data_IF_398577644307
#
_entry.id   IF_398577644307
#
_cell.length_a   1.000
_cell.length_b   1.000
_cell.length_c   1.000
_cell.angle_alpha   90.00
_cell.angle_beta   90.00
_cell.angle_gamma   90.00
#
_symmetry.space_group_name_H-M   'P 1'
#
loop_
_entity.id
_entity.type
_entity.pdbx_description
1 polymer ?
#
# COMPACT_ATOMS: atom_id res chain seq x y z
N UNK A 1 6.25 -1.42 -18.50
CA UNK A 1 6.05 -2.14 -19.08
C UNK A 1 4.47 -1.33 -18.56
N UNK A 2 3.60 -1.83 -17.99
CA UNK A 2 2.49 -1.68 -17.21
C UNK A 2 3.02 -0.30 -16.26
N UNK A 3 4.01 -0.70 -15.65
CA UNK A 3 4.76 0.16 -14.66
C UNK A 3 5.45 1.75 -15.49
N UNK A 4 5.68 1.37 -16.42
CA UNK A 4 6.25 2.97 -17.09
C UNK A 4 4.51 3.59 -18.38
N UNK A 5 3.76 3.01 -18.40
CA UNK A 5 2.73 3.33 -18.88
C UNK A 5 2.11 4.24 -17.74
N UNK A 6 2.71 4.48 -16.31
CA UNK A 6 2.16 5.32 -15.15
C UNK A 6 3.37 6.03 -15.26
N UNK A 7 3.98 5.91 -16.34
CA UNK A 7 4.79 6.80 -15.71
C UNK A 7 5.62 6.68 -15.54
N UNK A 8 5.57 5.76 -15.35
CA UNK A 8 6.42 5.86 -15.41
C UNK A 8 7.25 5.99 -15.00
N UNK A 9 7.49 5.68 -15.14
CA UNK A 9 7.85 5.28 -14.84
C UNK A 9 8.57 6.20 -14.37
N UNK A 10 8.54 7.07 -14.18
CA UNK A 10 9.17 7.57 -14.23
C UNK A 10 9.33 7.68 -12.79
N UNK A 11 9.33 8.02 -13.24
CA UNK A 11 9.75 8.46 -12.12
C UNK A 11 9.83 8.20 -11.10
N UNK A 12 9.67 8.35 -10.99
CA UNK A 12 9.87 8.21 -10.23
C UNK A 12 9.67 7.99 -9.29
N UNK A 13 9.38 7.97 -8.59
CA UNK A 13 10.13 7.71 -7.76
C UNK A 13 10.86 8.36 -6.93
N UNK A 14 11.06 9.05 -7.20
CA UNK A 14 11.94 10.18 -5.69
C UNK A 14 10.90 10.37 -5.09
N UNK A 15 10.87 9.91 -4.02
CA UNK A 15 9.78 10.72 -3.42
C UNK A 15 10.28 12.44 -2.96
N UNK A 16 11.00 12.70 -3.26
CA UNK A 16 10.82 13.95 -3.20
C UNK A 16 10.65 14.38 -4.28
N UNK A 17 10.44 13.81 -5.60
CA UNK A 17 10.48 14.72 -6.07
C UNK A 17 9.13 14.93 -6.32
N UNK A 18 8.48 14.25 -6.25
CA UNK A 18 7.27 13.94 -6.79
C UNK A 18 6.07 15.30 -6.10
N UNK A 19 7.09 16.10 -6.21
CA UNK A 19 6.09 17.21 -5.53
C UNK A 19 4.94 17.05 -6.24
N UNK A 20 5.05 16.99 -7.70
CA UNK A 20 4.03 16.78 -7.78
C UNK A 20 3.11 15.82 -7.52
N UNK A 21 2.13 16.61 -7.23
CA UNK A 21 1.35 15.29 -7.34
C UNK A 21 1.56 14.61 -6.22
N UNK A 22 2.03 15.24 -5.36
CA UNK A 22 2.06 14.35 -4.38
C UNK A 22 1.39 14.65 -3.45
N UNK A 23 1.04 13.92 -2.76
CA UNK A 23 -0.08 13.99 -1.48
C UNK A 23 -1.11 14.37 -1.82
N UNK A 24 -2.44 14.31 -1.08
CA UNK A 24 -3.52 15.39 -1.07
C UNK A 24 -3.81 15.80 0.11
N UNK A 25 -3.74 17.20 -0.13
CA UNK A 25 -3.43 18.35 0.68
C UNK A 25 -4.27 18.42 1.77
N UNK A 26 -5.56 17.96 2.05
CA UNK A 26 -6.41 17.81 2.75
C UNK A 26 -6.25 16.53 3.86
N UNK A 27 -5.24 15.98 3.22
CA UNK A 27 -5.39 14.78 4.21
C UNK A 27 -3.78 14.96 4.75
N UNK A 28 -4.16 14.32 6.43
CA UNK A 28 -2.96 14.69 7.22
C UNK A 28 -1.74 13.97 6.92
N UNK A 29 -0.36 14.74 7.19
CA UNK A 29 0.90 13.96 6.81
C UNK A 29 0.67 12.99 7.55
N UNK A 30 1.66 12.10 7.12
CA UNK A 30 1.53 10.12 8.38
C UNK A 30 3.14 11.18 8.59
N UNK A 31 3.00 10.37 9.82
CA UNK A 31 4.08 10.78 10.43
C UNK A 31 4.79 9.14 10.86
N UNK A 32 5.75 8.96 11.92
CA UNK A 32 6.12 7.84 11.95
C UNK A 32 5.21 7.44 13.03
N UNK A 33 4.49 8.22 14.06
CA UNK A 33 3.60 7.48 14.87
C UNK A 33 2.44 7.27 14.15
N UNK A 34 2.03 7.86 13.44
CA UNK A 34 0.78 7.55 12.30
C UNK A 34 0.99 5.93 11.94
N UNK A 35 2.03 6.00 11.22
CA UNK A 35 2.45 4.55 10.25
C UNK A 35 2.47 3.15 11.23
N UNK A 36 3.05 3.54 12.55
CA UNK A 36 2.99 2.94 13.54
C UNK A 36 1.80 2.85 14.32
N UNK A 37 0.40 3.00 14.56
CA UNK A 37 -0.43 3.33 14.85
C UNK A 37 -1.32 2.23 13.82
N UNK A 38 -0.79 2.51 12.16
CA UNK A 38 -1.49 1.38 11.27
C UNK A 38 -0.99 0.21 11.44
N UNK A 39 0.24 -0.05 11.32
CA UNK A 39 0.95 -1.15 11.49
C UNK A 39 0.74 -2.18 12.69
N UNK A 40 0.82 -1.57 13.95
CA UNK A 40 0.30 -1.98 15.03
C UNK A 40 -1.00 -2.98 15.25
N UNK A 41 -1.80 -1.71 14.73
CA UNK A 41 -3.10 -2.68 14.30
C UNK A 41 -3.06 -3.78 12.96
N UNK A 42 -2.24 -3.85 12.07
CA UNK A 42 -2.28 -4.94 10.80
C UNK A 42 -1.40 -5.86 11.97
N UNK A 43 -0.57 -5.97 12.63
CA UNK A 43 0.18 -6.93 13.28
C UNK A 43 -1.16 -7.50 14.04
N UNK A 44 -1.76 -6.56 15.05
CA UNK A 44 -2.86 -7.28 16.26
C UNK A 44 -3.53 -8.59 15.26
N UNK A 45 -4.14 -8.17 13.84
CA UNK A 45 -4.84 -9.26 13.25
C UNK A 45 -3.82 -10.38 11.97
N UNK A 46 -2.57 -10.50 12.26
CA UNK A 46 -1.86 -11.98 11.65
C UNK A 46 -2.36 -12.96 12.34
N UNK A 47 -2.77 -13.64 11.66
CA UNK A 47 -3.62 -15.12 11.57
C UNK A 47 -4.87 -14.93 11.14
N UNK A 48 -5.74 -14.11 11.41
CA UNK A 48 -6.90 -14.00 10.80
C UNK A 48 -7.31 -14.74 9.47
N UNK A 49 -7.84 -15.16 8.99
CA UNK A 49 -8.10 -15.97 7.63
C UNK A 49 -8.60 -14.75 6.53
N UNK A 50 -7.95 -15.31 5.12
CA UNK A 50 -8.34 -14.50 4.37
C UNK A 50 -9.45 -15.33 3.88
N UNK A 51 -10.62 -14.31 3.16
CA UNK A 51 -11.65 -15.04 2.76
C UNK A 51 -12.10 -13.88 1.73
N UNK A 52 -12.00 -13.86 0.28
CA UNK A 52 -12.28 -12.97 -0.69
C UNK A 52 -13.60 -12.90 -0.60
N UNK A 53 -13.22 -11.01 -0.66
CA UNK A 53 -14.85 -10.27 -0.36
C UNK A 53 -14.62 -10.04 1.08
N UNK A 54 -14.04 -10.69 2.03
CA UNK A 54 -14.64 -10.03 3.39
C UNK A 54 -14.20 -8.98 4.01
N UNK A 55 -15.08 -8.06 4.87
CA UNK A 55 -14.27 -7.26 5.31
C UNK A 55 -14.08 -6.87 6.57
N UNK A 56 -14.33 -7.63 7.30
CA UNK A 56 -13.43 -7.96 8.25
C UNK A 56 -14.84 -8.23 9.48
N UNK A 57 -14.85 -8.12 10.67
CA UNK A 57 -13.61 -7.58 11.53
C UNK A 57 -13.02 -9.54 11.73
N UNK A 58 -13.50 -9.95 11.56
CA UNK A 58 -12.81 -11.54 11.26
C UNK A 58 -11.79 -12.26 10.33
N UNK A 59 -12.21 -11.64 9.22
CA UNK A 59 -11.39 -12.37 8.34
C UNK A 59 -11.36 -11.38 7.31
N UNK A 60 -11.04 -11.38 6.10
CA UNK A 60 -10.07 -9.92 5.24
C UNK A 60 -9.86 -10.56 3.82
N UNK A 61 -10.10 -9.52 3.26
CA UNK A 61 -9.19 -10.00 1.40
C UNK A 61 -8.25 -9.09 1.45
N UNK A 62 -7.22 -8.65 0.38
CA UNK A 62 -6.04 -7.97 0.42
C UNK A 62 -6.79 -6.67 0.99
N UNK A 63 -7.85 -6.02 0.23
CA UNK A 63 -8.04 -4.26 0.52
C UNK A 63 -8.66 -4.20 1.07
N UNK A 64 -9.37 -4.96 1.68
CA UNK A 64 -10.47 -4.84 2.94
C UNK A 64 -9.18 -4.27 4.38
N UNK A 65 -8.37 -5.39 3.95
CA UNK A 65 -6.63 -5.01 4.82
C UNK A 65 -6.49 -4.22 5.36
N UNK A 66 -5.85 -3.50 4.50
CA UNK A 66 -5.67 -2.14 3.50
C UNK A 66 -6.25 -1.12 4.49
N UNK A 67 -7.67 -1.37 3.47
CA UNK A 67 -8.64 -0.37 4.08
C UNK A 67 -8.84 -0.23 5.34
N UNK A 68 -8.76 -1.05 6.48
CA UNK A 68 -8.76 -0.97 7.63
C UNK A 68 -8.14 -0.43 8.53
N UNK A 69 -6.81 -0.96 7.89
CA UNK A 69 -5.35 -0.46 8.43
C UNK A 69 -5.40 1.39 8.21
N UNK A 70 -5.61 1.79 7.02
CA UNK A 70 -5.59 3.19 7.33
C UNK A 70 -6.87 4.22 8.13
N UNK A 71 -7.96 3.42 7.87
CA UNK A 71 -8.91 3.87 8.52
C UNK A 71 -8.51 3.75 10.22
N UNK A 72 -7.52 3.48 10.93
CA UNK A 72 -6.93 3.54 12.27
C UNK A 72 -6.69 5.21 12.52
N UNK A 73 -5.98 5.47 11.37
CA UNK A 73 -5.81 6.84 11.24
C UNK A 73 -6.54 8.09 10.77
N UNK A 74 -7.93 7.51 10.64
CA UNK A 74 -8.78 8.36 9.78
C UNK A 74 -8.42 8.84 8.42
N UNK A 75 -7.86 7.80 7.64
CA UNK A 75 -8.15 8.27 6.19
C UNK A 75 -9.07 6.97 6.02
N UNK A 76 -9.90 7.45 4.60
CA UNK A 76 -10.70 6.33 3.92
C UNK A 76 -10.65 5.96 2.65
N UNK A 77 -10.07 5.11 2.37
CA UNK A 77 -9.28 4.58 1.14
C UNK A 77 -10.86 3.76 0.45
N UNK A 78 -10.87 3.77 -0.48
CA UNK A 78 -11.36 2.95 -1.37
C UNK A 78 -11.53 1.57 -1.34
N UNK A 79 -12.58 0.41 -1.49
CA UNK A 79 -12.59 -0.79 -1.07
C UNK A 79 -11.99 -2.01 -1.76
N UNK A 80 -11.61 -1.28 -2.93
CA UNK A 80 -10.76 -2.87 -3.55
C UNK A 80 -9.36 -1.94 -4.19
N UNK A 81 -8.59 -3.12 -4.63
CA UNK A 81 -7.23 -3.04 -4.37
C UNK A 81 -6.98 -1.75 -6.08
N UNK A 82 -7.74 -2.03 -7.02
CA UNK A 82 -7.25 -1.58 -8.19
C UNK A 82 -7.92 0.06 -8.09
N UNK A 83 -9.29 0.53 -7.28
CA UNK A 83 -10.07 1.47 -6.58
C UNK A 83 -8.69 2.47 -5.58
N UNK A 84 -8.09 1.83 -4.96
CA UNK A 84 -6.88 1.94 -3.85
C UNK A 84 -6.29 2.79 -4.84
N UNK A 85 -5.35 2.00 -5.89
CA UNK A 85 -4.38 2.40 -6.60
C UNK A 85 -4.83 3.75 -7.54
N UNK A 86 -6.11 3.80 -7.75
CA UNK A 86 -6.39 4.81 -9.11
C UNK A 86 -6.70 6.21 -8.10
N UNK A 87 -7.32 6.03 -6.82
CA UNK A 87 -7.39 6.79 -5.62
C UNK A 87 -5.98 6.98 -5.22
N UNK A 88 -5.14 6.76 -5.33
CA UNK A 88 -3.95 7.56 -4.81
C UNK A 88 -3.14 8.27 -6.04
N UNK A 89 -3.19 7.12 -7.25
CA UNK A 89 -3.09 8.16 -8.19
C UNK A 89 -3.85 9.70 -9.05
N UNK A 90 -4.72 9.74 -8.06
CA UNK A 90 -6.07 11.03 -8.08
C UNK A 90 -5.33 12.06 -7.47
N UNK A 91 -4.54 12.22 -6.39
CA UNK A 91 -4.21 13.22 -5.50
C UNK A 91 -4.06 13.36 -4.06
N UNK A 92 -4.14 11.41 -4.05
CA UNK A 92 -4.31 11.44 -2.25
C UNK A 92 -3.28 10.12 -2.43
N UNK A 93 -1.52 10.44 -2.84
CA UNK A 93 -0.69 9.45 -2.55
C UNK A 93 0.41 9.67 -3.58
N UNK A 94 1.79 9.57 -3.67
CA UNK A 94 2.45 9.62 -4.54
C UNK A 94 3.34 8.49 -4.86
N UNK A 95 4.09 8.08 -6.13
CA UNK A 95 4.39 6.87 -6.17
C UNK A 95 6.00 6.50 -6.26
N UNK A 96 6.35 5.69 -5.07
CA UNK A 96 7.51 5.54 -4.48
C UNK A 96 8.53 4.42 -5.55
N UNK A 97 9.67 4.76 -5.35
CA UNK A 97 10.52 3.44 -6.29
C UNK A 97 11.14 3.01 -5.81
N UNK A 98 11.08 1.49 -6.24
CA UNK A 98 11.22 0.38 -5.54
C UNK A 98 13.13 0.99 -4.71
N UNK A 99 12.84 0.50 -3.94
CA UNK A 99 14.09 0.79 -2.78
C UNK A 99 14.02 2.24 -2.32
N UNK A 100 12.86 2.47 -2.36
CA UNK A 100 12.64 4.20 -1.51
C UNK A 100 11.27 3.42 -0.72
N UNK A 101 10.99 2.08 -0.72
CA UNK A 101 9.62 2.46 -0.25
C UNK A 101 10.58 2.25 1.70
N UNK A 102 9.03 2.62 2.07
CA UNK A 102 9.38 2.60 3.99
C UNK A 102 7.91 2.05 4.52
N UNK A 103 7.99 1.31 5.47
CA UNK A 103 6.81 0.73 6.13
C UNK A 103 5.49 1.45 6.32
N UNK A 104 4.35 1.30 5.45
CA UNK A 104 2.96 1.62 5.39
C UNK A 104 2.75 1.65 3.78
N UNK A 105 3.74 1.88 2.94
CA UNK A 105 3.62 1.83 1.43
C UNK A 105 2.70 0.77 1.43
N UNK A 106 2.15 1.10 0.20
CA UNK A 106 1.24 -0.12 -0.24
C UNK A 106 1.84 -0.38 -2.06
N UNK A 107 2.13 -2.19 -2.17
CA UNK A 107 2.26 -2.82 -3.14
C UNK A 107 1.11 -2.75 -3.68
N UNK A 108 1.30 -2.47 -5.14
CA UNK A 108 -0.06 -3.00 -5.92
C UNK A 108 0.69 -3.90 -7.41
N UNK A 109 -0.16 -5.47 -7.59
CA UNK A 109 0.52 -6.08 -8.15
C UNK A 109 -1.03 -6.72 -9.17
N UNK A 110 -0.40 -7.40 -10.23
CA UNK A 110 -1.36 -7.85 -10.86
C UNK A 110 -1.58 -9.72 -10.22
N UNK A 111 -2.60 -9.86 -9.95
CA UNK A 111 -3.01 -11.68 -9.16
C UNK A 111 -3.76 -12.41 -10.35
N UNK A 112 -4.50 -12.50 -9.76
CA UNK A 112 -5.53 -13.70 -10.73
C UNK A 112 -6.04 -12.98 -11.54
N UNK A 113 -6.10 -11.60 -11.82
CA UNK A 113 -7.20 -11.08 -12.50
C UNK A 113 -6.81 -10.83 -13.61
N UNK A 114 -5.46 -11.02 -13.96
CA UNK A 114 -4.65 -10.81 -15.49
C UNK A 114 -3.55 -10.00 -15.30
N UNK A 115 -2.50 -10.11 -16.37
CA UNK A 115 -1.66 -9.20 -16.37
C UNK A 115 -2.08 -7.73 -16.75
N UNK A 116 -2.90 -7.09 -16.70
CA UNK A 116 -3.19 -5.69 -16.96
C UNK A 116 -4.21 -5.59 -15.90
N UNK A 117 -4.21 -5.89 -14.97
CA UNK A 117 -5.35 -5.68 -13.94
C UNK A 117 -4.68 -6.05 -12.80
N UNK A 118 -5.17 -5.44 -11.75
CA UNK A 118 -4.19 -4.77 -10.52
C UNK A 118 -5.46 -5.78 -9.60
N UNK A 119 -4.49 -6.81 -9.76
CA UNK A 119 -5.72 -7.69 -8.77
C UNK A 119 -5.02 -7.83 -6.72
N UNK A 120 -3.59 -6.99 -6.59
CA UNK A 120 -3.77 -7.40 -4.92
C UNK A 120 -3.00 -6.31 -4.58
N UNK A 121 -3.14 -5.87 -3.00
CA UNK A 121 -2.57 -5.37 -2.50
C UNK A 121 -1.74 -5.67 -0.96
N UNK A 122 -0.86 -4.85 -0.32
CA UNK A 122 -0.09 -5.23 0.45
C UNK A 122 0.77 -4.22 0.99
N UNK A 123 0.99 -4.22 1.87
CA UNK A 123 1.37 -2.95 2.87
C UNK A 123 2.92 -3.45 2.87
N UNK A 124 3.61 -2.49 2.81
CA UNK A 124 4.79 -2.75 3.37
C UNK A 124 5.62 -2.84 4.77
N UNK A 125 5.97 -4.02 5.52
CA UNK A 125 6.48 -4.04 6.47
C UNK A 125 7.52 -3.52 6.71
N UNK A 126 8.58 -4.93 6.30
CA UNK A 126 10.68 -4.69 6.24
C UNK A 126 10.98 -3.77 5.22
N UNK A 127 11.07 -2.53 5.01
CA UNK A 127 11.81 -3.13 3.13
C UNK A 127 13.13 -3.26 3.16
N UNK A 128 14.05 -3.52 4.62
CA UNK A 128 15.18 -3.91 4.36
C UNK A 128 15.02 -5.57 4.22
N UNK A 129 14.31 -6.33 5.07
CA UNK A 129 14.01 -7.77 4.40
C UNK A 129 13.20 -7.76 3.48
N UNK A 130 12.33 -6.93 2.85
CA UNK A 130 11.01 -6.99 1.95
C UNK A 130 9.82 -7.99 2.17
N UNK A 131 9.43 -7.74 3.55
CA UNK A 131 8.30 -8.48 3.84
C UNK A 131 7.05 -7.17 3.22
N UNK A 132 6.19 -8.06 3.47
CA UNK A 132 4.86 -7.31 3.78
C UNK A 132 4.19 -7.88 5.39
N UNK A 133 2.92 -6.52 4.97
CA UNK A 133 2.08 -7.18 5.92
C UNK A 133 0.88 -6.96 5.56
N UNK A 134 -0.55 -7.79 5.00
CA UNK A 134 -0.89 -8.30 4.17
C UNK A 134 -2.14 -9.40 4.60
N UNK A 135 -3.60 -8.70 4.24
CA UNK A 135 -3.78 -10.56 4.08
C UNK A 135 -3.80 -10.55 2.76
N UNK A 136 -2.82 -12.27 2.06
CA UNK A 136 -2.59 -13.15 1.36
C UNK A 136 -3.31 -13.77 0.34
N UNK A 137 -3.14 -14.65 1.15
CA UNK A 137 -4.56 -15.63 -0.37
C UNK A 137 -4.94 -16.68 0.80
N UNK A 138 -5.72 -17.34 0.78
CA UNK A 138 -6.94 -18.30 1.27
C UNK A 138 -5.62 -19.66 2.19
N UNK A 139 -4.77 -19.62 1.48
CA UNK A 139 -3.82 -20.48 2.16
C UNK A 139 -3.24 -19.60 3.32
N UNK A 140 -2.64 -18.67 2.92
CA UNK A 140 -1.83 -17.92 3.71
C UNK A 140 -2.25 -16.62 4.98
N UNK A 141 -3.58 -16.43 4.80
CA UNK A 141 -4.65 -15.86 6.38
C UNK A 141 -3.77 -14.31 5.90
N UNK A 142 -3.44 -13.66 7.00
CA UNK A 142 -2.92 -12.44 7.04
C UNK A 142 -1.83 -12.13 8.00
N UNK A 143 -0.99 -12.16 7.38
CA UNK A 143 0.71 -12.67 7.99
C UNK A 143 1.69 -11.65 7.16
N UNK A 144 2.79 -12.15 7.63
CA UNK A 144 4.11 -11.70 6.64
C UNK A 144 4.44 -12.21 5.70
N UNK A 145 4.91 -11.70 4.16
CA UNK A 145 5.60 -12.38 3.08
C UNK A 145 6.26 -11.41 2.47
N UNK A 146 7.15 -11.98 1.82
CA UNK A 146 8.10 -11.76 0.92
C UNK A 146 7.51 -11.08 -0.29
N UNK A 147 8.69 -10.09 -1.12
CA UNK A 147 7.80 -9.42 -2.36
C UNK A 147 8.95 -8.94 -2.84
N UNK A 148 8.79 -9.36 -3.93
CA UNK A 148 9.82 -8.84 -5.00
C UNK A 148 9.26 -8.05 -6.67
N UNK A 149 10.03 -7.74 -7.26
CA UNK A 149 9.57 -7.39 -8.35
C UNK A 149 10.17 -8.15 -9.77
N UNK A 150 9.41 -9.10 -9.55
CA UNK A 150 9.90 -10.06 -10.68
C UNK A 150 9.49 -10.81 -11.88
N UNK A 151 9.63 -11.61 -12.84
CA UNK A 151 9.36 -11.41 -14.25
C UNK A 151 7.72 -11.47 -14.16
N UNK A 152 6.91 -12.13 -13.17
CA UNK A 152 5.64 -13.13 -13.19
C UNK A 152 5.19 -11.73 -12.79
N UNK A 153 5.69 -10.53 -12.55
CA UNK A 153 4.57 -9.45 -12.00
C UNK A 153 4.63 -8.34 -13.65
N UNK A 154 3.55 -8.16 -14.02
CA UNK A 154 3.09 -6.95 -15.46
C UNK A 154 2.86 -5.81 -14.68
N UNK A 155 2.47 -5.50 -13.23
CA UNK A 155 2.36 -4.88 -12.65
C UNK A 155 2.86 -4.81 -11.21
N UNK A 156 4.05 -3.94 -10.87
CA UNK A 156 4.48 -3.84 -9.66
C UNK A 156 4.31 -2.33 -9.16
N UNK A 157 3.85 -1.80 -8.37
CA UNK A 157 3.96 -0.36 -8.17
C UNK A 157 3.48 -0.37 -6.63
N UNK A 158 4.71 0.78 -6.50
CA UNK A 158 4.30 1.43 -5.10
C UNK A 158 3.60 2.48 -4.29
N UNK A 159 3.23 2.92 -4.20
CA UNK A 159 2.54 4.00 -3.59
C UNK A 159 2.47 4.36 -1.89
N UNK A 160 2.73 5.63 -1.62
CA UNK A 160 2.56 6.25 -0.39
C UNK A 160 1.54 7.10 0.06
N UNK A 161 0.71 6.57 1.08
CA UNK A 161 -0.44 7.12 0.70
C UNK A 161 -0.09 8.82 1.52
N UNK A 162 -0.70 9.63 1.06
CA UNK A 162 -1.29 11.13 1.74
C UNK A 162 0.21 11.84 1.64
N UNK A 163 0.11 12.65 2.17
CA UNK A 163 1.29 13.65 2.31
C UNK A 163 1.85 13.27 3.35
N UNK A 164 3.24 12.15 3.16
CA UNK A 164 4.03 11.33 4.13
C UNK A 164 5.10 12.10 4.36
N UNK A 165 5.47 11.96 5.67
CA UNK A 165 6.40 12.94 5.63
C UNK A 165 7.24 11.78 6.65
N UNK A 166 8.65 12.02 6.76
CA UNK A 166 9.34 11.04 7.61
C UNK A 166 9.60 11.65 8.86
N UNK A 167 9.46 12.69 8.93
CA UNK A 167 9.73 13.50 10.21
C UNK A 167 7.92 13.91 10.94
N UNK A 168 8.40 13.65 11.83
CA UNK A 168 6.97 13.62 12.79
C UNK A 168 6.93 14.93 12.97
N UNK A 169 7.69 16.16 12.96
CA UNK A 169 6.93 16.59 13.06
C UNK A 169 6.69 17.84 12.60
N UNK A 170 6.61 17.81 11.20
CA UNK A 170 6.16 18.69 10.73
C UNK A 170 4.83 18.93 11.73
N UNK A 171 4.34 18.21 11.69
CA UNK A 171 3.12 18.71 11.69
C UNK A 171 3.25 18.96 12.98
N UNK A 172 3.42 19.35 13.39
CA UNK A 172 2.68 19.50 14.82
C UNK A 172 2.48 20.04 14.55
#
# INVERSE_FOLDING_TARGET
YYANAYGGGTVLGDPTDCGAGNGNPNLPPLTNERVKTVLTWAQGHVGDPYVFGAGGPNAWDCSSFTQAAYARIHITMPRTAGAQRDWLAAGNGFRVQLRAEKPGDLIFTDSYLGPNAIGHVAMVWDPAAQTTIEAHDTAGGVGHFSYSNGPSHHIFEIWRVGNVADTPSKTT
#
